data_IF_994266261807
#
_entry.id   IF_994266261807
#
_cell.length_a   1.000
_cell.length_b   1.000
_cell.length_c   1.000
_cell.angle_alpha   90.00
_cell.angle_beta   90.00
_cell.angle_gamma   90.00
#
_symmetry.space_group_name_H-M   'P 1'
#
loop_
_entity.id
_entity.type
_entity.pdbx_description
1 polymer ?
#
# COMPACT_ATOMS: atom_id res chain seq x y z
N UNK A 1 -2.48 -32.71 13.38
CA UNK A 1 -2.07 -31.73 13.96
C UNK A 1 -2.23 -30.54 13.25
N UNK A 2 -3.51 -29.97 13.55
CA UNK A 2 -4.01 -28.73 12.77
C UNK A 2 -3.06 -28.14 12.58
N UNK A 3 -2.44 -27.39 11.47
CA UNK A 3 -1.47 -26.20 10.84
C UNK A 3 -2.71 -25.30 11.46
N UNK A 4 -2.10 -23.94 12.38
CA UNK A 4 -3.17 -23.02 12.28
C UNK A 4 -2.46 -22.03 11.23
N UNK A 5 -3.77 -21.28 10.18
CA UNK A 5 -3.56 -20.74 9.45
C UNK A 5 -2.28 -19.81 9.32
N UNK A 6 -1.27 -19.60 8.71
CA UNK A 6 -0.24 -18.85 8.94
C UNK A 6 -1.39 -17.09 8.63
N UNK A 7 -0.83 -16.81 9.64
CA UNK A 7 -1.48 -15.47 9.70
C UNK A 7 -0.73 -13.79 8.88
N UNK A 8 -1.93 -13.51 8.12
CA UNK A 8 -1.32 -12.52 7.09
C UNK A 8 -1.98 -11.39 7.22
N UNK A 9 -2.07 -11.10 8.88
CA UNK A 9 -2.44 -9.68 9.40
C UNK A 9 -1.09 -8.34 9.17
N UNK A 10 -0.34 -8.96 9.74
CA UNK A 10 0.98 -8.02 9.85
C UNK A 10 1.71 -7.85 8.95
N UNK A 11 2.09 -8.99 7.40
CA UNK A 11 2.64 -8.82 6.84
C UNK A 11 2.27 -8.17 5.53
N UNK A 12 2.98 -7.67 4.95
CA UNK A 12 2.87 -6.73 3.54
C UNK A 12 2.54 -8.09 2.10
N UNK A 13 1.23 -8.50 1.88
CA UNK A 13 1.41 -8.70 1.14
C UNK A 13 1.59 -8.50 -0.55
N UNK A 14 1.73 -8.91 -0.99
CA UNK A 14 2.43 -8.69 -2.08
C UNK A 14 0.89 -9.51 -3.05
N UNK A 15 0.70 -8.12 -4.21
CA UNK A 15 -0.68 -8.32 -4.66
C UNK A 15 -0.80 -7.62 -6.08
N UNK A 16 -1.48 -7.76 -7.30
CA UNK A 16 -1.43 -7.21 -8.49
C UNK A 16 -2.84 -6.80 -8.34
N UNK A 17 -3.15 -5.70 -8.52
CA UNK A 17 -4.00 -4.51 -9.10
C UNK A 17 -5.60 -5.03 -8.84
N UNK A 18 -5.52 -6.39 -9.55
CA UNK A 18 -6.44 -6.89 -9.95
C UNK A 18 -7.65 -7.92 -8.91
N UNK A 19 -5.89 -8.30 -7.55
CA UNK A 19 -6.45 -9.17 -6.62
C UNK A 19 -6.87 -8.21 -5.51
N UNK A 20 -6.17 -7.14 -5.32
CA UNK A 20 -6.50 -6.03 -4.62
C UNK A 20 -7.99 -5.53 -4.62
N UNK A 21 -8.56 -4.87 -5.69
CA UNK A 21 -9.56 -4.37 -5.88
C UNK A 21 -11.01 -6.00 -5.37
N UNK A 22 -10.34 -7.28 -5.30
CA UNK A 22 -11.20 -8.09 -5.27
C UNK A 22 -11.05 -8.42 -3.54
N UNK A 23 -10.62 -7.87 -3.01
CA UNK A 23 -10.65 -8.07 -1.37
C UNK A 23 -11.75 -7.52 -0.84
N UNK A 24 -12.71 -8.24 -0.09
CA UNK A 24 -13.68 -7.10 1.10
C UNK A 24 -13.08 -7.34 2.41
N UNK A 25 -14.14 -6.25 3.21
CA UNK A 25 -13.65 -5.70 4.31
C UNK A 25 -14.50 -6.54 5.03
N UNK A 26 -13.39 -6.76 6.43
CA UNK A 26 -14.25 -7.37 7.64
C UNK A 26 -15.23 -6.67 8.43
N UNK A 27 -17.08 -7.12 8.20
CA UNK A 27 -17.35 -6.19 9.36
C UNK A 27 -17.15 -5.48 10.49
N UNK A 28 -16.50 -6.32 11.08
CA UNK A 28 -16.16 -5.78 12.80
C UNK A 28 -14.83 -5.06 12.45
N UNK A 29 -14.06 -4.70 11.57
CA UNK A 29 -13.06 -3.89 11.31
C UNK A 29 -12.00 -3.47 10.04
N UNK A 30 -13.05 -2.21 10.13
CA UNK A 30 -12.76 -1.48 9.02
C UNK A 30 -11.08 -1.17 7.98
N UNK A 31 -10.01 -1.73 8.66
CA UNK A 31 -8.73 -2.13 8.77
C UNK A 31 -8.28 -3.50 8.18
N UNK A 32 -9.36 -4.01 7.99
CA UNK A 32 -9.15 -6.07 8.30
C UNK A 32 -9.79 -6.15 6.77
N UNK A 33 -9.47 -6.99 5.86
CA UNK A 33 -9.80 -7.20 4.70
C UNK A 33 -9.91 -8.82 4.32
N UNK A 34 -10.50 -9.57 3.96
CA UNK A 34 -11.10 -10.67 3.68
C UNK A 34 -10.02 -10.80 1.79
N UNK A 35 -9.45 -11.65 1.45
CA UNK A 35 -8.43 -12.55 0.86
C UNK A 35 -8.64 -14.01 0.46
N UNK A 36 -9.50 -14.12 -0.24
CA UNK A 36 -9.79 -15.31 -0.58
C UNK A 36 -10.20 -16.18 1.10
N UNK A 37 -10.52 -15.68 2.19
CA UNK A 37 -10.95 -16.45 3.17
C UNK A 37 -9.91 -15.60 4.02
N UNK A 38 -8.60 -15.34 3.75
CA UNK A 38 -7.73 -15.21 4.70
C UNK A 38 -7.73 -13.60 4.95
N UNK A 39 -7.43 -12.95 6.21
CA UNK A 39 -7.14 -11.30 6.63
C UNK A 39 -5.99 -11.16 6.40
N UNK A 40 -6.27 -9.96 5.58
CA UNK A 40 -4.98 -8.90 5.70
C UNK A 40 -5.54 -7.76 5.79
N UNK A 41 -4.34 -6.96 6.73
CA UNK A 41 -4.49 -5.26 7.07
C UNK A 41 -3.29 -4.56 5.59
N UNK A 42 -2.33 -4.98 5.52
CA UNK A 42 -1.07 -4.57 4.73
C UNK A 42 -0.63 -4.80 3.16
N UNK A 43 -0.27 -4.38 2.16
CA UNK A 43 -0.27 -4.99 1.01
C UNK A 43 1.11 -3.84 0.23
N UNK A 44 1.71 -4.93 -0.28
CA UNK A 44 2.97 -4.43 -1.57
C UNK A 44 2.25 -4.63 -2.49
N UNK A 45 2.22 -3.53 -3.41
CA UNK A 45 1.94 -3.07 -4.84
C UNK A 45 3.23 -2.45 -5.85
N UNK A 46 3.40 -2.77 -6.53
CA UNK A 46 4.14 -2.46 -7.96
C UNK A 46 3.58 -1.94 -8.80
N UNK A 47 3.71 -0.75 -9.84
CA UNK A 47 2.83 -0.07 -10.93
C UNK A 47 3.35 1.27 -11.31
N UNK A 48 3.29 1.47 -13.02
CA UNK A 48 4.22 3.06 -12.91
C UNK A 48 2.85 3.97 -12.10
N UNK A 49 3.09 5.10 -12.09
CA UNK A 49 2.57 6.02 -11.53
C UNK A 49 1.67 6.92 -12.47
N UNK A 50 0.31 6.20 -12.54
CA UNK A 50 -0.54 7.28 -13.40
C UNK A 50 -1.33 8.83 -13.20
N UNK A 51 -1.26 9.28 -11.91
CA UNK A 51 -1.90 10.28 -11.26
C UNK A 51 -0.99 10.44 -10.15
N UNK A 52 -0.95 12.52 -10.25
CA UNK A 52 0.06 13.19 -9.07
C UNK A 52 -1.35 14.48 -8.56
N UNK A 53 -1.46 14.30 -7.37
CA UNK A 53 -2.42 15.43 -6.74
C UNK A 53 -1.84 15.70 -5.51
N UNK A 54 -0.60 16.43 -5.61
CA UNK A 54 0.36 16.99 -4.54
C UNK A 54 -0.71 18.03 -3.45
N UNK A 55 -1.41 18.03 -2.24
CA UNK A 55 -1.82 18.94 -1.26
C UNK A 55 -0.76 19.19 -0.11
N UNK A 56 0.19 20.46 0.09
CA UNK A 56 0.90 20.47 0.86
C UNK A 56 0.38 20.53 2.15
N UNK A 57 1.15 19.74 3.21
CA UNK A 57 1.11 19.78 4.30
C UNK A 57 -0.16 18.82 4.91
N UNK A 58 -0.82 18.22 3.59
CA UNK A 58 -1.68 17.42 3.96
C UNK A 58 -1.70 15.70 3.53
N UNK A 59 -1.82 16.00 2.40
CA UNK A 59 -1.95 14.53 1.66
C UNK A 59 -0.52 14.66 0.10
N UNK A 60 -0.37 13.29 -0.22
CA UNK A 60 -0.15 13.35 -1.44
C UNK A 60 -1.33 12.37 -2.30
N UNK A 61 -1.80 12.32 -3.01
CA UNK A 61 -3.00 11.23 -3.61
C UNK A 61 -2.35 11.07 -5.11
N UNK A 62 -2.09 9.64 -5.50
CA UNK A 62 -1.61 9.38 -6.88
C UNK A 62 -2.25 7.70 -6.73
N UNK A 63 -1.89 7.21 -7.92
CA UNK A 63 -2.33 5.99 -8.49
C UNK A 63 -1.20 5.30 -9.07
N UNK A 64 -1.42 4.07 -8.77
CA UNK A 64 -0.30 2.79 -9.52
C UNK A 64 -1.48 1.94 -9.97
N UNK A 65 -0.88 1.98 -11.56
CA UNK A 65 -1.07 0.88 -12.67
C UNK A 65 -0.17 -0.43 -12.74
N UNK A 66 -0.43 -1.53 -12.55
CA UNK A 66 0.08 -2.32 -12.68
C UNK A 66 -0.15 -3.06 -14.14
N UNK A 67 -0.86 -3.01 -14.97
CA UNK A 67 -1.74 -2.94 -16.02
C UNK A 67 -2.98 -4.09 -15.67
N UNK A 68 -3.30 -4.31 -14.46
CA UNK A 68 -4.40 -5.40 -14.07
C UNK A 68 -5.47 -4.08 -13.35
N UNK A 69 -5.08 -3.17 -12.72
CA UNK A 69 -5.98 -2.22 -12.26
C UNK A 69 -5.36 -1.26 -11.68
N UNK A 70 -6.17 -0.13 -11.86
CA UNK A 70 -5.44 1.43 -11.39
C UNK A 70 -5.65 1.74 -9.78
N UNK A 71 -4.49 1.69 -8.89
CA UNK A 71 -4.93 1.65 -7.37
C UNK A 71 -4.97 2.88 -6.72
N UNK A 72 -5.43 3.39 -5.78
CA UNK A 72 -5.33 4.93 -5.60
C UNK A 72 -4.70 5.10 -4.01
N UNK A 73 -3.32 5.47 -3.82
CA UNK A 73 -2.44 5.71 -3.07
C UNK A 73 -2.40 7.13 -2.27
N UNK A 74 -2.22 7.12 -0.80
CA UNK A 74 -2.54 7.87 0.24
C UNK A 74 -1.25 8.10 0.73
N UNK A 75 -0.30 9.22 0.27
CA UNK A 75 1.13 9.42 1.32
C UNK A 75 0.48 10.85 1.90
N UNK A 76 -0.10 10.30 3.85
CA UNK A 76 -0.37 11.64 4.68
C UNK A 76 1.28 12.47 4.41
N UNK A 77 1.03 13.62 4.98
CA UNK A 77 1.97 14.89 4.53
C UNK A 77 1.38 16.04 6.18
N UNK A 78 0.96 15.35 7.01
CA UNK A 78 0.48 16.25 8.17
C UNK A 78 0.94 15.38 9.39
N UNK A 79 1.89 14.94 9.60
CA UNK A 79 2.73 14.50 10.24
C UNK A 79 2.97 15.02 11.49
N UNK A 80 3.40 16.55 11.14
CA UNK A 80 3.44 17.37 12.49
C UNK A 80 2.50 18.32 12.74
N UNK A 81 0.73 18.43 12.34
CA UNK A 81 -0.14 19.16 12.25
C UNK A 81 -1.05 18.15 12.57
N UNK A 82 -1.20 16.99 12.56
CA UNK A 82 -2.35 16.04 13.33
C UNK A 82 -2.25 16.02 14.33
N UNK A 83 -3.53 15.88 15.36
CA UNK A 83 -3.79 15.40 16.67
C UNK A 83 -3.33 14.03 16.83
N UNK A 84 -3.95 12.84 15.78
CA UNK A 84 -3.49 11.85 15.68
C UNK A 84 -2.00 11.40 16.31
N UNK A 85 -0.80 12.44 16.09
CA UNK A 85 0.33 12.12 16.51
C UNK A 85 0.73 13.08 17.13
N UNK A 86 0.33 13.72 18.01
CA UNK A 86 0.31 14.53 18.85
C UNK A 86 1.02 13.50 20.25
N UNK A 87 0.72 12.61 20.95
CA UNK A 87 1.16 11.26 21.91
C UNK A 87 2.65 10.86 21.38
N UNK A 88 2.84 11.47 19.81
CA UNK A 88 4.61 10.55 19.79
C UNK A 88 5.66 11.52 19.72
N UNK A 89 6.59 11.25 20.15
CA UNK A 89 7.93 11.90 20.75
C UNK A 89 7.92 12.70 19.38
N UNK A 90 8.48 13.84 19.60
CA UNK A 90 8.93 15.25 18.86
C UNK A 90 10.14 15.06 17.45
N UNK A 91 10.64 14.48 17.95
CA UNK A 91 12.09 14.17 16.96
C UNK A 91 11.53 12.41 16.26
N UNK A 92 10.99 11.93 16.64
CA UNK A 92 10.45 10.86 15.89
C UNK A 92 9.71 11.55 14.41
N UNK A 93 8.58 12.30 15.21
CA UNK A 93 7.89 12.80 14.01
C UNK A 93 8.25 13.61 13.24
N UNK A 94 9.68 14.50 13.42
CA UNK A 94 10.45 15.36 12.12
C UNK A 94 10.79 14.14 11.28
N UNK A 95 11.60 12.94 11.69
CA UNK A 95 12.02 12.08 10.98
C UNK A 95 11.18 11.20 9.65
N UNK A 96 10.07 11.48 10.70
CA UNK A 96 9.04 10.21 9.60
C UNK A 96 8.21 11.71 8.91
N UNK A 97 8.35 12.81 8.61
CA UNK A 97 7.70 14.14 8.38
C UNK A 97 8.22 14.05 7.03
N UNK A 98 10.15 14.50 7.05
CA UNK A 98 11.07 14.80 6.61
C UNK A 98 11.14 13.82 5.57
N UNK A 99 11.04 11.96 5.47
CA UNK A 99 10.93 11.00 5.14
C UNK A 99 9.72 10.72 4.28
N UNK A 100 8.63 11.00 4.77
CA UNK A 100 7.13 11.26 4.10
C UNK A 100 7.34 12.59 2.86
N UNK A 101 8.08 13.75 3.09
CA UNK A 101 8.23 14.38 1.87
C UNK A 101 9.62 14.07 0.97
N UNK A 102 10.50 13.48 1.38
CA UNK A 102 11.12 12.85 0.38
C UNK A 102 10.33 11.83 -0.62
N UNK A 103 9.38 10.44 -0.11
CA UNK A 103 8.68 10.12 -0.70
C UNK A 103 7.97 10.65 -1.49
N UNK A 104 7.61 11.93 -1.51
CA UNK A 104 6.56 13.04 -1.79
C UNK A 104 7.17 13.16 -3.51
N UNK A 105 8.50 13.57 -3.23
CA UNK A 105 9.55 14.40 -4.10
C UNK A 105 9.94 13.16 -5.25
N UNK A 106 10.02 11.92 -4.82
CA UNK A 106 10.64 10.73 -5.57
C UNK A 106 9.22 10.06 -6.44
N UNK A 107 8.06 10.39 -5.99
CA UNK A 107 6.83 9.80 -6.56
C UNK A 107 7.06 10.92 -7.63
N UNK A 108 6.41 11.00 -9.39
CA UNK A 108 6.38 11.00 -10.33
C UNK A 108 6.10 10.43 -11.25
N UNK A 109 4.97 11.23 -12.36
CA UNK A 109 4.15 10.47 -13.02
C UNK A 109 5.01 9.90 -14.06
N UNK A 110 4.29 8.54 -14.42
CA UNK A 110 5.82 7.82 -15.68
C UNK A 110 6.62 7.02 -15.06
N UNK A 111 7.00 7.34 -13.54
CA UNK A 111 7.84 6.18 -12.62
C UNK A 111 6.80 4.68 -12.35
N UNK A 112 8.12 4.21 -12.20
CA UNK A 112 7.83 2.71 -11.47
C UNK A 112 8.08 2.66 -10.10
N UNK A 113 7.17 2.60 -9.38
CA UNK A 113 7.09 2.68 -7.65
C UNK A 113 6.43 1.43 -6.76
N UNK A 114 7.60 0.91 -6.10
CA UNK A 114 6.98 0.02 -4.96
C UNK A 114 6.37 0.69 -3.89
N UNK A 115 5.24 0.45 -3.64
CA UNK A 115 4.77 1.05 -2.81
C UNK A 115 4.24 -0.27 -1.22
N UNK A 116 4.83 0.10 -0.10
CA UNK A 116 4.07 -1.21 0.85
C UNK A 116 2.57 0.18 1.49
N UNK A 117 1.81 -0.08 1.79
CA UNK A 117 1.34 0.47 2.85
C UNK A 117 0.11 -0.68 3.85
N UNK A 118 -0.97 0.00 4.31
CA UNK A 118 -2.17 -0.16 5.07
C UNK A 118 -3.00 -0.17 4.17
N UNK A 119 -3.92 -1.32 3.61
CA UNK A 119 -5.02 -0.99 3.04
C UNK A 119 -6.73 -0.22 3.45
N UNK A 120 -7.00 0.60 3.57
CA UNK A 120 -8.44 1.21 3.78
C UNK A 120 -9.57 1.52 2.73
N UNK A 121 -10.38 2.09 3.06
CA UNK A 121 -11.81 2.62 1.97
C UNK A 121 -12.16 3.70 2.49
N UNK A 122 -12.41 4.64 1.33
CA UNK A 122 -12.30 6.19 1.72
C UNK A 122 -13.49 6.15 0.56
N UNK A 123 -15.21 6.58 1.02
CA UNK A 123 -15.92 6.76 0.25
C UNK A 123 -16.63 5.43 -0.75
N UNK A 124 -16.20 3.97 -0.02
CA UNK A 124 -16.80 3.61 -0.51
C UNK A 124 -15.54 2.49 -1.79
N UNK A 125 -14.46 3.60 -2.05
CA UNK A 125 -13.15 3.00 -3.08
C UNK A 125 -12.29 2.46 -2.13
N UNK A 126 -11.41 1.48 -2.42
CA UNK A 126 -10.13 0.87 -2.28
C UNK A 126 -9.10 1.62 -1.92
N UNK A 127 -8.40 1.84 -1.10
CA UNK A 127 -7.24 2.68 -1.38
C UNK A 127 -6.19 1.94 -0.34
N UNK A 128 -4.84 2.81 -0.69
CA UNK A 128 -3.46 2.28 -0.21
C UNK A 128 -3.03 3.28 0.89
N UNK A 129 -2.83 3.13 2.37
CA UNK A 129 -2.12 4.17 2.65
C UNK A 129 -0.91 3.83 2.90
N UNK A 130 -0.13 4.74 2.52
CA UNK A 130 1.41 4.52 2.32
C UNK A 130 2.31 4.32 3.36
N UNK A 131 3.03 3.49 3.88
CA UNK A 131 4.01 3.54 4.80
C UNK A 131 5.02 3.81 4.27
N UNK A 132 5.98 3.40 2.97
CA UNK A 132 6.66 3.82 2.52
C UNK A 132 6.81 3.38 1.38
N UNK A 133 7.48 3.93 0.24
CA UNK A 133 7.95 3.83 -1.44
C UNK A 133 9.28 3.77 -2.15
N UNK A 134 10.04 2.92 -2.80
CA UNK A 134 11.01 2.58 -3.46
C UNK A 134 10.77 3.18 -4.87
N UNK A 135 11.85 4.04 -5.75
CA UNK A 135 11.08 3.72 -7.28
C UNK A 135 11.83 2.62 -7.62
N UNK A 136 11.57 1.87 -8.29
CA UNK A 136 12.28 1.12 -8.95
C UNK A 136 12.87 1.53 -10.36
N UNK A 137 14.51 1.00 -10.15
CA UNK A 137 15.08 1.18 -11.34
C UNK A 137 15.34 0.32 -12.57
N UNK A 138 15.37 -1.15 -11.76
CA UNK A 138 15.55 -2.04 -12.74
C UNK A 138 14.52 -2.52 -13.41
N UNK A 139 14.36 -2.72 -15.13
CA UNK A 139 13.08 -3.36 -16.14
C UNK A 139 12.97 -4.24 -15.07
N UNK A 140 13.22 -4.93 -15.06
CA UNK A 140 12.78 -6.47 -14.96
C UNK A 140 12.16 -6.36 -13.55
N UNK A 141 12.21 -5.23 -12.19
CA UNK A 141 11.44 -5.16 -11.56
C UNK A 141 9.60 -5.78 -11.32
N UNK A 142 8.80 -5.07 -11.89
CA UNK A 142 7.36 -5.52 -12.76
C UNK A 142 7.49 -6.94 -13.10
N UNK A 143 7.98 -7.53 -13.92
CA UNK A 143 8.38 -9.13 -14.27
C UNK A 143 8.66 -10.09 -13.37
N UNK A 144 9.17 -9.34 -12.34
CA UNK A 144 9.64 -10.19 -10.57
C UNK A 144 8.23 -10.30 -10.04
N UNK A 145 7.98 -8.91 -9.95
CA UNK A 145 6.65 -8.86 -9.10
C UNK A 145 5.58 -9.37 -9.44
N UNK A 146 5.11 -9.72 -10.63
CA UNK A 146 4.06 -10.67 -11.22
C UNK A 146 4.61 -11.56 -10.85
N UNK A 147 5.75 -12.28 -10.98
CA UNK A 147 5.49 -13.70 -10.80
C UNK A 147 5.42 -14.08 -9.20
N UNK A 148 6.29 -12.68 -8.75
CA UNK A 148 5.65 -13.24 -6.53
C UNK A 148 4.73 -13.28 -6.34
N UNK A 149 3.58 -12.34 -7.15
CA UNK A 149 2.31 -12.33 -6.50
C UNK A 149 1.19 -13.83 -7.52
N UNK A 150 1.85 -14.30 -8.27
CA UNK A 150 0.83 -15.42 -9.01
C UNK A 150 1.71 -16.24 -8.30
N UNK A 151 2.64 -16.59 -7.92
CA UNK A 151 3.66 -17.60 -6.66
C UNK A 151 2.76 -18.01 -5.65
N UNK A 152 2.72 -16.52 -4.98
CA UNK A 152 2.19 -16.07 -3.53
C UNK A 152 0.48 -16.68 -3.33
N UNK A 153 0.19 -16.05 -4.61
CA UNK A 153 -1.10 -16.47 -5.31
C UNK A 153 -1.19 -18.04 -4.90
N UNK A 154 -0.94 -18.70 -5.66
CA UNK A 154 -1.38 -19.83 -5.57
C UNK A 154 -0.53 -20.88 -4.25
N UNK A 155 0.30 -20.26 -3.78
CA UNK A 155 0.74 -21.18 -2.55
C UNK A 155 0.17 -21.03 -1.23
N UNK A 156 -0.34 -19.55 -1.49
CA UNK A 156 -0.44 -19.38 0.07
C UNK A 156 -2.10 -17.99 -0.23
N UNK A 157 -2.40 -18.24 -0.82
CA UNK A 157 -3.79 -16.87 -0.55
C UNK A 157 -4.59 -17.67 -1.21
N UNK A 158 -4.92 -18.49 -2.58
CA UNK A 158 -5.43 -19.64 -3.60
C UNK A 158 -5.85 -20.82 -2.75
N UNK A 159 -5.16 -21.51 -2.24
CA UNK A 159 -4.98 -22.54 -1.54
C UNK A 159 -5.12 -22.97 -0.16
#
# INVERSE_FOLDING_TARGET
MDQQPLSLLHIHVKLLGFSLHSITPWPNNPSIFYLNGKRISRVEILGVVTSRDYKPNKFLRFTLDDGTHSITCILWLNHLTSPFFASRQPATLRVISDLAKCFADDIQFGKVARVRGRVSSYRGDLQVTVSDVVIERDPDAETLHRLDCISLGRRCYFG
#
